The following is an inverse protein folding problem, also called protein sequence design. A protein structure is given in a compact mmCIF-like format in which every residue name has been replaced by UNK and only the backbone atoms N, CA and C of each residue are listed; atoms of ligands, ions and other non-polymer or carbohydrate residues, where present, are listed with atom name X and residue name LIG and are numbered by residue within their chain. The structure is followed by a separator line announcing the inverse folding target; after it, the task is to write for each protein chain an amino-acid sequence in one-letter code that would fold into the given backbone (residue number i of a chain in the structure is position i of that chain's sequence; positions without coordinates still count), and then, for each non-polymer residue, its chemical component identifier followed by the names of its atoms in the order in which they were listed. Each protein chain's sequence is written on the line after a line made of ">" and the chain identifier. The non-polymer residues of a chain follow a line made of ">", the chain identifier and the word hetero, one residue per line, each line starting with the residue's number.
data_IF_737616654304
#
_entry.id   IF_737616654304
#
_cell.length_a   1.000
_cell.length_b   1.000
_cell.length_c   1.000
_cell.angle_alpha   90.00
_cell.angle_beta   90.00
_cell.angle_gamma   90.00
#
_symmetry.space_group_name_H-M   'P 1'
#
loop_
_entity.id
_entity.type
_entity.pdbx_description
1 polymer ?
#
# COMPACT_ATOMS: atom_id res chain seq x y z
N UNK A 1 -0.79 6.59 -25.85
CA UNK A 1 -0.79 8.00 -25.01
C UNK A 1 1.02 7.37 -24.49
N UNK A 2 1.27 8.98 -24.95
CA UNK A 2 2.72 8.46 -24.02
C UNK A 2 3.35 8.35 -22.60
N UNK A 3 3.94 7.23 -22.21
CA UNK A 3 3.78 7.06 -21.02
C UNK A 3 4.32 8.29 -20.42
N UNK A 4 3.94 8.51 -19.07
CA UNK A 4 4.36 9.76 -18.16
C UNK A 4 5.77 9.25 -17.90
N UNK A 5 6.47 10.43 -17.13
CA UNK A 5 7.88 10.17 -17.13
C UNK A 5 7.74 9.66 -15.46
N UNK A 6 8.14 8.46 -15.18
CA UNK A 6 7.81 7.68 -13.79
C UNK A 6 9.22 8.29 -12.77
N UNK A 7 8.76 8.73 -11.95
CA UNK A 7 9.72 9.58 -11.11
C UNK A 7 10.25 8.27 -10.31
N UNK A 8 11.55 8.33 -10.26
CA UNK A 8 11.92 7.55 -9.62
C UNK A 8 12.32 7.86 -8.33
N UNK A 9 11.40 7.55 -7.22
CA UNK A 9 10.76 8.27 -5.85
C UNK A 9 12.10 6.82 -5.33
N UNK A 10 12.63 6.05 -5.61
CA UNK A 10 13.77 5.21 -4.62
C UNK A 10 15.02 5.47 -5.25
N UNK A 11 15.63 6.40 -5.10
CA UNK A 11 16.77 6.28 -5.64
C UNK A 11 18.08 5.37 -5.28
N UNK A 12 18.22 5.23 -3.96
CA UNK A 12 18.96 4.71 -3.39
C UNK A 12 18.55 3.43 -3.10
N UNK A 13 19.54 2.16 -2.81
CA UNK A 13 18.80 0.99 -2.00
C UNK A 13 18.20 0.83 -0.72
N UNK A 14 17.09 0.08 -0.33
CA UNK A 14 16.32 -0.02 0.56
C UNK A 14 16.93 -1.01 1.70
N UNK A 15 17.73 0.01 2.60
CA UNK A 15 18.21 0.01 3.83
C UNK A 15 17.63 -0.04 4.92
N UNK A 16 17.59 -0.85 5.89
CA UNK A 16 16.64 -0.84 6.96
C UNK A 16 17.53 0.04 8.30
N UNK A 17 18.31 0.70 8.07
CA UNK A 17 19.08 1.32 9.49
C UNK A 17 18.26 2.69 9.89
N UNK A 18 17.05 3.00 8.65
CA UNK A 18 16.22 4.37 8.99
C UNK A 18 15.28 3.63 8.84
N UNK A 19 14.00 3.74 10.00
CA UNK A 19 12.90 3.48 9.46
C UNK A 19 11.75 4.29 10.14
N UNK A 20 10.34 4.25 9.42
CA UNK A 20 9.57 4.69 9.57
C UNK A 20 8.25 4.25 10.24
N UNK A 21 7.57 4.47 10.94
CA UNK A 21 5.99 4.05 11.20
C UNK A 21 5.14 4.32 10.42
N UNK A 22 4.30 3.28 9.81
CA UNK A 22 3.06 3.40 9.26
C UNK A 22 1.35 3.59 9.89
N UNK A 23 1.36 4.82 10.43
CA UNK A 23 0.18 5.15 11.36
C UNK A 23 -1.27 4.75 11.01
N UNK A 24 -1.63 3.91 12.06
CA UNK A 24 -3.07 3.57 12.04
C UNK A 24 -3.24 2.07 11.18
N UNK A 25 -1.97 1.12 11.29
CA UNK A 25 -1.71 -0.10 10.73
C UNK A 25 -1.63 -1.35 11.70
N UNK A 26 -1.77 -0.96 12.78
CA UNK A 26 -2.69 -1.54 14.06
C UNK A 26 -3.79 -1.77 13.68
N UNK A 27 -5.11 -2.82 14.12
CA UNK A 27 -6.24 -2.80 13.67
C UNK A 27 -6.63 -2.15 15.16
N UNK A 28 -8.01 -1.43 15.21
CA UNK A 28 -8.78 -0.92 16.54
C UNK A 28 -8.90 -2.13 17.67
N UNK A 29 -8.85 -3.85 17.57
CA UNK A 29 -9.52 -4.84 17.73
C UNK A 29 -8.05 -5.55 18.50
N UNK A 30 -6.99 -4.75 18.37
CA UNK A 30 -5.51 -5.60 18.88
C UNK A 30 -4.85 -4.14 19.83
N UNK A 31 -6.36 -5.00 21.19
CA UNK A 31 -5.74 -3.93 22.32
C UNK A 31 -5.45 -5.18 22.80
N UNK A 32 -4.70 -4.58 24.42
CA UNK A 32 -4.52 -5.30 25.23
C UNK A 32 -5.27 -6.67 25.93
N UNK A 33 -6.54 -5.99 26.23
CA UNK A 33 -7.98 -6.68 27.11
C UNK A 33 -8.39 -7.72 25.74
N UNK A 34 -7.89 -7.71 24.75
CA UNK A 34 -8.29 -8.92 23.39
C UNK A 34 -6.85 -10.00 23.18
N UNK A 35 -5.79 -9.54 23.60
CA UNK A 35 -4.50 -10.34 23.15
C UNK A 35 -4.62 -12.00 24.18
N UNK A 36 -4.47 -12.84 22.97
CA UNK A 36 -4.97 -14.11 23.68
C UNK A 36 -3.48 -14.71 23.06
N UNK A 37 -2.32 -13.94 23.02
CA UNK A 37 -0.80 -14.48 23.03
C UNK A 37 -0.13 -14.55 21.62
N UNK A 38 1.18 -14.10 21.67
CA UNK A 38 1.84 -14.22 20.02
C UNK A 38 1.95 -15.38 19.49
N UNK A 39 2.16 -15.20 17.97
CA UNK A 39 2.07 -16.01 17.31
C UNK A 39 3.47 -16.59 17.04
N UNK A 40 2.84 -18.67 17.14
CA UNK A 40 4.37 -19.16 16.68
C UNK A 40 4.77 -18.59 15.71
N UNK A 41 6.67 -18.60 15.77
CA UNK A 41 7.32 -17.69 14.88
C UNK A 41 7.46 -18.71 13.24
N UNK A 42 7.56 -19.57 13.48
CA UNK A 42 7.35 -20.60 12.53
C UNK A 42 6.36 -20.76 11.52
N UNK A 43 5.34 -20.33 12.03
CA UNK A 43 3.65 -20.18 11.22
C UNK A 43 3.88 -19.61 9.91
N UNK A 44 3.64 -19.99 9.00
CA UNK A 44 3.78 -19.72 7.79
C UNK A 44 2.32 -18.21 7.19
N UNK A 45 2.45 -17.24 6.89
CA UNK A 45 1.75 -16.51 6.23
C UNK A 45 2.11 -16.09 4.61
N UNK A 46 0.76 -16.38 3.74
CA UNK A 46 1.08 -16.31 2.87
C UNK A 46 0.00 -15.52 1.62
N UNK A 47 0.37 -14.89 0.78
CA UNK A 47 -0.42 -13.75 0.59
C UNK A 47 -0.51 -12.59 0.89
N UNK A 48 1.06 -12.27 1.54
CA UNK A 48 0.66 -11.36 2.61
C UNK A 48 1.02 -10.10 1.16
N UNK A 49 0.42 -9.06 1.08
CA UNK A 49 1.13 -7.98 0.11
C UNK A 49 1.44 -6.39 0.60
N UNK A 50 2.45 -6.05 -0.36
CA UNK A 50 2.55 -4.59 0.04
C UNK A 50 1.95 -3.46 -1.36
N UNK A 51 0.83 -2.87 -0.90
CA UNK A 51 0.23 -1.80 -1.75
C UNK A 51 1.11 -0.63 -1.44
N UNK A 52 1.72 -0.39 -3.44
CA UNK A 52 2.28 0.83 -3.32
C UNK A 52 1.54 1.59 -4.14
N UNK A 53 1.90 3.20 -3.45
CA UNK A 53 1.48 4.07 -3.55
C UNK A 53 1.45 5.06 -5.09
N UNK A 54 0.80 5.77 -5.65
CA UNK A 54 0.57 6.81 -6.69
C UNK A 54 1.15 7.92 -6.47
N UNK A 55 1.72 8.52 -7.09
CA UNK A 55 2.34 10.01 -6.76
C UNK A 55 0.83 10.99 -6.91
N UNK A 56 1.31 12.24 -6.13
CA UNK A 56 0.01 13.09 -6.07
C UNK A 56 -0.56 13.55 -7.71
N UNK A 57 0.56 13.82 -8.55
CA UNK A 57 -0.10 14.18 -10.01
C UNK A 57 -0.69 12.85 -10.91
N UNK A 58 -0.06 11.54 -10.40
CA UNK A 58 -0.57 10.17 -10.65
C UNK A 58 -2.03 10.22 -10.72
N UNK A 59 -2.30 10.50 -8.93
CA UNK A 59 -3.68 10.64 -8.82
C UNK A 59 -4.62 11.31 -9.42
N UNK A 60 -4.18 12.41 -9.47
CA UNK A 60 -5.08 13.70 -10.14
C UNK A 60 -5.59 13.44 -11.49
N UNK A 61 -4.43 12.57 -11.93
CA UNK A 61 -4.50 12.38 -13.58
C UNK A 61 -5.71 10.73 -13.41
N UNK A 62 -5.38 9.64 -12.93
CA UNK A 62 -6.27 8.93 -12.51
C UNK A 62 -8.14 9.68 -12.30
N UNK A 63 -7.94 10.25 -11.43
CA UNK A 63 -9.13 10.85 -11.49
C UNK A 63 -9.67 11.80 -12.36
N UNK A 64 -9.02 12.53 -13.24
CA UNK A 64 -9.83 12.87 -14.56
C UNK A 64 -9.63 11.68 -15.61
N UNK A 65 -9.14 11.10 -15.66
CA UNK A 65 -9.53 9.93 -16.65
C UNK A 65 -10.82 9.24 -16.12
N UNK A 66 -10.81 8.38 -14.96
CA UNK A 66 -11.98 8.01 -14.16
C UNK A 66 -13.59 9.21 -14.63
N UNK A 67 -13.27 10.72 -14.50
CA UNK A 67 -14.64 11.55 -15.11
C UNK A 67 -14.64 11.52 -16.09
N UNK A 68 -13.70 11.22 -16.99
CA UNK A 68 -13.75 11.42 -18.89
C UNK A 68 -14.25 10.00 -19.30
N UNK A 69 -13.60 8.76 -18.40
CA UNK A 69 -14.81 7.71 -19.03
C UNK A 69 -16.05 7.52 -18.43
N UNK A 70 -16.56 8.10 -18.23
CA UNK A 70 -18.40 8.35 -17.31
C UNK A 70 -18.58 9.41 -17.96
N UNK A 71 -18.24 10.70 -18.64
CA UNK A 71 -18.90 11.60 -19.36
C UNK A 71 -19.14 10.73 -20.81
N UNK A 72 -20.38 10.89 -21.49
CA UNK A 72 -20.98 10.81 -22.79
C UNK A 72 -20.30 11.08 -24.04
N UNK A 73 -19.81 12.86 -23.22
CA UNK A 73 -19.51 13.90 -24.78
C UNK A 73 -17.73 13.73 -24.70
N UNK A 74 -17.02 12.97 -23.27
CA UNK A 74 -15.51 12.71 -23.54
C UNK A 74 -15.55 11.83 -24.98
N UNK A 75 -14.31 11.82 -25.58
CA UNK A 75 -13.70 10.64 -26.49
C UNK A 75 -13.17 9.43 -25.70
N UNK A 76 -12.89 9.62 -24.45
CA UNK A 76 -12.85 8.30 -23.38
C UNK A 76 -13.61 7.88 -22.95
N UNK A 77 -15.05 8.17 -22.82
CA UNK A 77 -16.42 7.22 -22.87
C UNK A 77 -16.64 6.20 -22.82
N UNK A 78 -16.54 4.92 -22.23
CA UNK A 78 -16.24 4.14 -21.71
C UNK A 78 -14.74 3.38 -22.46
N UNK A 79 -14.07 3.88 -22.69
CA UNK A 79 -12.89 3.20 -22.93
C UNK A 79 -11.91 3.20 -21.65
N UNK A 80 -12.30 1.87 -21.27
CA UNK A 80 -11.59 1.11 -20.10
C UNK A 80 -9.83 0.96 -20.16
N UNK A 81 -8.82 1.17 -19.73
CA UNK A 81 -7.65 0.62 -19.64
C UNK A 81 -7.98 -0.79 -19.01
N UNK A 82 -6.69 -1.48 -19.78
CA UNK A 82 -6.00 -2.65 -19.42
C UNK A 82 -5.04 -2.62 -18.45
N UNK A 83 -5.02 -3.70 -17.42
CA UNK A 83 -3.81 -3.64 -16.65
C UNK A 83 -3.13 -2.92 -16.88
N UNK A 84 -2.00 -3.37 -18.49
CA UNK A 84 -1.24 -2.87 -19.15
C UNK A 84 -0.81 -1.60 -18.94
N UNK A 85 -1.91 -0.89 -19.98
CA UNK A 85 -1.86 0.32 -20.12
C UNK A 85 -2.19 1.36 -19.17
N UNK A 86 -2.49 0.52 -17.48
CA UNK A 86 -2.90 1.25 -16.40
C UNK A 86 -1.49 0.98 -15.59
N UNK A 87 -0.61 0.76 -15.77
CA UNK A 87 0.80 0.17 -15.11
C UNK A 87 1.47 0.51 -16.01
N UNK A 88 1.08 1.20 -17.26
CA UNK A 88 2.31 2.15 -17.83
C UNK A 88 2.13 3.59 -17.90
N UNK A 89 0.95 3.79 -17.73
CA UNK A 89 0.71 5.40 -16.69
C UNK A 89 0.79 5.42 -14.85
N UNK A 90 0.14 4.54 -14.62
CA UNK A 90 -0.34 5.16 -12.83
C UNK A 90 0.91 3.74 -11.98
N UNK A 91 1.14 2.45 -12.59
CA UNK A 91 2.32 1.57 -12.24
C UNK A 91 3.33 2.43 -11.82
N UNK A 92 4.24 1.27 -10.91
CA UNK A 92 5.60 1.80 -10.30
C UNK A 92 6.34 1.70 -11.09
N UNK A 93 7.48 2.19 -10.96
CA UNK A 93 8.69 1.79 -12.20
C UNK A 93 9.35 0.41 -12.06
N UNK A 94 9.55 -0.42 -12.79
CA UNK A 94 10.23 -1.52 -12.81
C UNK A 94 11.45 -1.55 -11.97
N UNK A 95 12.56 -0.90 -12.19
CA UNK A 95 13.75 -0.25 -10.93
C UNK A 95 13.40 -0.67 -9.74
N UNK A 96 12.06 -0.19 -9.50
CA UNK A 96 11.37 0.46 -7.71
C UNK A 96 11.10 -0.98 -7.52
N UNK A 97 10.36 -1.64 -7.83
CA UNK A 97 9.81 -3.00 -8.14
C UNK A 97 11.00 -4.15 -7.81
N UNK A 98 11.99 -4.08 -8.78
CA UNK A 98 13.18 -5.15 -8.35
C UNK A 98 13.93 -4.59 -6.88
N UNK A 99 13.70 -3.30 -6.48
CA UNK A 99 14.79 -3.07 -5.40
C UNK A 99 13.61 -3.42 -4.36
N UNK A 100 12.19 -3.84 -4.06
CA UNK A 100 11.69 -3.77 -3.29
C UNK A 100 11.50 -5.45 -3.71
N UNK A 101 11.31 -6.22 -4.76
CA UNK A 101 11.66 -7.36 -4.56
C UNK A 101 13.65 -8.09 -3.49
N UNK A 102 14.18 -7.31 -4.24
CA UNK A 102 15.70 -7.45 -3.69
C UNK A 102 15.11 -7.59 -1.89
N UNK A 103 14.79 -6.44 -1.36
CA UNK A 103 14.57 -6.06 0.01
C UNK A 103 13.93 -7.25 0.56
N UNK A 104 12.49 -8.07 -0.09
CA UNK A 104 11.61 -8.80 0.63
C UNK A 104 12.59 -9.90 0.45
N UNK A 105 13.40 -10.38 -0.51
CA UNK A 105 14.15 -11.88 -1.03
C UNK A 105 15.35 -11.89 0.62
N UNK A 106 15.86 -10.67 0.80
CA UNK A 106 16.79 -10.23 1.76
C UNK A 106 16.43 -10.99 3.18
N UNK A 107 14.83 -10.05 3.49
CA UNK A 107 14.68 -10.96 4.46
C UNK A 107 14.04 -12.12 4.73
N UNK A 108 13.74 -12.99 3.74
CA UNK A 108 13.78 -14.13 3.78
C UNK A 108 12.73 -14.78 2.68
N UNK A 109 11.82 -13.71 2.61
CA UNK A 109 10.59 -13.88 2.40
C UNK A 109 10.48 -14.31 0.53
N UNK A 110 9.75 -15.08 0.33
CA UNK A 110 9.53 -15.45 -1.61
C UNK A 110 8.20 -14.41 -2.00
N UNK A 111 8.99 -14.25 -2.71
CA UNK A 111 7.89 -12.81 -3.97
C UNK A 111 6.65 -13.70 -5.14
N UNK A 112 5.81 -14.35 -4.28
CA UNK A 112 4.57 -15.19 -5.35
C UNK A 112 4.73 -14.21 -6.38
N UNK A 113 4.45 -12.80 -6.10
CA UNK A 113 3.83 -12.31 -7.66
C UNK A 113 3.98 -10.54 -7.84
N UNK A 114 3.75 -9.84 -8.67
CA UNK A 114 3.65 -8.52 -9.26
C UNK A 114 2.42 -8.30 -9.79
N UNK A 115 1.16 -7.63 -9.40
CA UNK A 115 -0.11 -7.13 -10.14
C UNK A 115 0.82 -7.05 -11.42
N UNK A 116 -0.42 -7.20 -12.48
CA UNK A 116 -0.34 -6.83 -13.49
C UNK A 116 -0.55 -4.84 -13.64
N UNK A 117 -1.17 -4.41 -12.71
CA UNK A 117 -1.50 -2.94 -12.49
C UNK A 117 -0.06 -2.43 -12.19
N UNK A 118 0.92 -2.84 -11.44
CA UNK A 118 2.27 -2.91 -11.06
C UNK A 118 2.11 -1.94 -9.67
N UNK A 119 1.17 -2.43 -8.93
CA UNK A 119 0.76 -1.27 -7.86
C UNK A 119 0.11 -2.32 -6.50
N UNK A 120 1.10 -3.66 -6.12
CA UNK A 120 1.12 -4.58 -5.35
C UNK A 120 2.30 -6.04 -5.84
N UNK A 121 2.79 -6.01 -4.63
CA UNK A 121 3.66 -7.10 -4.50
C UNK A 121 2.93 -8.06 -3.48
N UNK A 122 2.51 -9.30 -3.76
CA UNK A 122 2.17 -10.65 -3.05
C UNK A 122 3.82 -11.41 -2.66
N UNK A 123 3.90 -11.57 -1.92
CA UNK A 123 4.54 -12.34 -0.49
C UNK A 123 4.51 -13.36 0.19
N UNK A 124 5.21 -14.65 0.12
CA UNK A 124 5.05 -15.26 1.70
C UNK A 124 6.04 -15.12 2.79
N UNK A 125 6.12 -15.78 3.51
CA UNK A 125 7.37 -16.20 4.75
C UNK A 125 6.55 -16.55 5.83
N UNK A 126 7.52 -16.18 6.95
CA UNK A 126 6.99 -16.94 8.64
C UNK A 126 6.72 -15.98 9.41
N UNK A 127 5.95 -15.91 10.17
CA UNK A 127 5.54 -14.94 11.37
C UNK A 127 7.09 -14.29 11.68
N UNK A 128 8.40 -14.64 11.99
CA UNK A 128 9.54 -14.13 12.58
C UNK A 128 9.75 -13.19 11.25
N UNK A 129 9.58 -13.47 10.44
CA UNK A 129 10.18 -12.27 9.31
C UNK A 129 9.66 -11.71 9.07
N UNK A 130 7.84 -11.44 8.82
CA UNK A 130 7.31 -10.38 8.97
C UNK A 130 7.90 -9.26 10.53
N UNK A 131 7.68 -10.12 11.59
CA UNK A 131 7.99 -9.44 12.68
C UNK A 131 9.09 -8.61 13.13
N UNK A 132 10.43 -9.31 12.39
CA UNK A 132 12.15 -8.65 11.46
C UNK A 132 11.98 -7.35 10.80
N UNK A 133 11.08 -7.48 9.49
CA UNK A 133 10.94 -7.23 8.63
C UNK A 133 9.80 -5.82 8.74
N UNK A 134 9.04 -5.92 9.32
CA UNK A 134 8.02 -4.87 9.92
C UNK A 134 8.26 -4.22 11.18
N UNK A 135 9.31 -4.92 12.19
CA UNK A 135 9.26 -3.93 13.34
C UNK A 135 7.75 -4.42 14.22
N UNK A 136 7.01 -5.62 14.22
CA UNK A 136 6.06 -5.66 15.17
C UNK A 136 6.24 -6.89 15.68
N UNK A 137 5.41 -7.67 16.93
CA UNK A 137 4.95 -8.76 16.90
C UNK A 137 3.54 -9.47 16.11
N UNK A 138 2.85 -10.22 16.25
CA UNK A 138 2.09 -10.77 15.58
C UNK A 138 1.55 -11.68 16.50
N UNK A 139 0.12 -11.02 17.11
CA UNK A 139 -0.21 -12.00 18.24
C UNK A 139 -1.92 -12.57 17.56
N UNK A 140 -1.93 -13.12 18.34
CA UNK A 140 -3.89 -13.57 18.36
C UNK A 140 -4.56 -12.87 18.92
N UNK A 141 -5.99 -12.60 18.77
CA UNK A 141 -6.93 -11.79 19.37
C UNK A 141 -8.37 -12.40 19.37
N UNK A 142 -8.68 -12.15 20.63
CA UNK A 142 -9.82 -12.87 21.03
C UNK A 142 -11.13 -11.83 20.92
N UNK A 143 -11.88 -11.53 20.08
CA UNK A 143 -13.00 -10.60 20.05
C UNK A 143 -14.36 -10.70 19.64
N UNK A 144 -15.53 -10.82 20.30
CA UNK A 144 -16.91 -11.41 19.68
C UNK A 144 -16.75 -13.24 19.71
N UNK A 145 -15.81 -13.58 20.01
CA UNK A 145 -15.74 -15.28 20.19
C UNK A 145 -15.09 -15.77 19.24
N UNK A 146 -14.71 -14.71 17.83
CA UNK A 146 -13.49 -15.40 17.00
C UNK A 146 -12.07 -14.83 17.31
N UNK A 147 -11.52 -15.92 16.56
CA UNK A 147 -10.25 -15.54 16.91
C UNK A 147 -9.54 -14.76 15.49
N UNK A 148 -8.87 -13.87 15.91
CA UNK A 148 -8.43 -12.88 14.85
C UNK A 148 -6.65 -13.20 15.03
N UNK A 149 -5.54 -12.19 14.19
CA UNK A 149 -4.54 -12.24 14.27
C UNK A 149 -4.57 -10.41 13.73
N UNK A 150 -3.10 -10.15 14.51
CA UNK A 150 -2.77 -8.68 14.15
C UNK A 150 -1.31 -8.21 14.69
N UNK A 151 -0.91 -7.56 14.15
CA UNK A 151 0.32 -6.93 14.46
C UNK A 151 0.03 -5.96 16.13
N UNK A 152 0.94 -6.28 17.04
CA UNK A 152 0.54 -5.94 18.42
C UNK A 152 0.82 -4.60 18.52
N UNK A 153 1.44 -3.66 17.30
CA UNK A 153 1.64 -2.14 17.56
C UNK A 153 1.42 -1.93 15.77
N UNK A 154 1.70 0.03 15.52
CA UNK A 154 1.95 -0.01 13.82
C UNK A 154 3.34 -0.54 13.56
N UNK A 155 2.91 -0.86 12.51
CA UNK A 155 4.06 -1.99 11.73
C UNK A 155 5.38 -0.34 11.32
N UNK A 156 6.77 -0.81 10.81
CA UNK A 156 7.29 0.17 10.15
C UNK A 156 7.95 -0.21 9.16
N UNK A 157 8.54 0.92 7.94
CA UNK A 157 9.02 0.04 6.97
C UNK A 157 10.50 1.07 6.29
N UNK A 158 11.33 0.64 6.12
CA UNK A 158 12.38 1.42 5.63
C UNK A 158 12.27 2.82 5.04
N UNK A 159 12.94 4.24 5.54
CA UNK A 159 12.63 5.48 5.11
C UNK A 159 12.36 5.97 3.31
N UNK A 160 13.23 4.78 3.05
CA UNK A 160 13.34 5.27 1.45
C UNK A 160 12.47 4.42 0.72
N UNK A 161 11.49 3.45 1.87
CA UNK A 161 10.09 3.37 0.75
C UNK A 161 8.85 3.90 1.08
N UNK A 162 8.77 4.63 2.46
CA UNK A 162 7.82 5.68 3.03
C UNK A 162 6.92 6.23 2.20
N UNK A 163 7.06 6.65 1.57
CA UNK A 163 6.63 7.11 0.25
C UNK A 163 5.94 6.62 -1.19
N UNK A 164 6.35 5.15 -0.59
CA UNK A 164 5.94 4.39 -2.29
C UNK A 164 5.07 3.41 -1.26
N UNK A 165 5.11 3.10 0.20
CA UNK A 165 4.15 1.97 0.76
C UNK A 165 3.51 2.85 1.28
N UNK A 166 2.28 2.41 0.54
CA UNK A 166 0.61 2.83 1.16
C UNK A 166 0.28 1.95 2.19
N UNK A 167 0.09 0.25 2.13
CA UNK A 167 -0.09 -0.13 3.47
C UNK A 167 0.41 -1.51 3.01
N UNK A 168 0.82 -2.38 4.52
CA UNK A 168 0.90 -3.97 4.00
C UNK A 168 -0.22 -4.15 4.28
N UNK A 169 -1.06 -5.42 3.69
CA UNK A 169 -2.30 -6.14 4.26
C UNK A 169 -2.40 -7.79 4.33
N UNK A 170 -2.98 -8.44 4.88
CA UNK A 170 -2.98 -9.56 5.18
C UNK A 170 -2.01 -9.85 5.82
N UNK A 171 -1.56 -9.10 6.82
CA UNK A 171 -0.79 -9.31 8.46
C UNK A 171 -1.68 -9.33 9.40
N UNK A 172 -3.43 -8.35 9.20
CA UNK A 172 -4.24 -9.09 9.95
C UNK A 172 -5.64 -9.31 9.70
N UNK A 173 -6.47 -10.33 10.44
CA UNK A 173 -7.82 -10.57 10.30
C UNK A 173 -9.08 -10.27 11.31
N UNK A 174 -9.60 -9.66 10.94
CA UNK A 174 -10.46 -8.81 9.57
C UNK A 174 -8.61 -8.47 9.20
N UNK A 175 -8.66 -7.74 8.18
CA UNK A 175 -7.94 -6.71 7.02
C UNK A 175 -8.25 -5.09 8.23
N UNK A 176 -6.77 -4.40 8.20
CA UNK A 176 -6.96 -3.46 8.26
C UNK A 176 -6.95 -2.48 7.34
N UNK A 177 -8.11 -1.31 7.11
CA UNK A 177 -8.53 -0.49 6.51
C UNK A 177 -8.00 1.03 6.45
N UNK A 178 -6.66 1.09 5.92
CA UNK A 178 -5.82 2.46 6.07
C UNK A 178 -6.79 3.31 5.59
N UNK A 179 -7.93 4.46 6.49
CA UNK A 179 -7.86 5.64 5.60
C UNK A 179 -7.65 6.66 5.36
N UNK A 180 -6.57 6.72 4.03
CA UNK A 180 -5.65 7.81 3.68
C UNK A 180 -6.44 8.96 3.89
N UNK A 181 -5.95 9.81 4.38
CA UNK A 181 -6.32 11.40 4.86
C UNK A 181 -6.13 11.73 3.36
N UNK A 182 -6.71 11.91 2.96
CA UNK A 182 -6.43 13.19 1.03
C UNK A 182 -5.99 14.71 2.17
N UNK A 183 -5.01 14.94 1.09
CA UNK A 183 -4.62 15.99 2.17
C UNK A 183 -6.02 17.07 1.52
N UNK A 184 -6.09 17.76 2.69
CA UNK A 184 -7.23 18.63 2.64
C UNK A 184 -7.52 19.33 1.07
N UNK A 185 -8.06 19.28 0.59
CA UNK A 185 -8.49 20.37 -0.64
C UNK A 185 -9.13 21.65 0.18
N UNK A 186 -8.31 22.55 -0.22
CA UNK A 186 -8.95 24.03 0.47
C UNK A 186 -9.49 24.07 -1.02
N UNK A 187 -10.98 24.06 -1.33
CA UNK A 187 -11.92 24.68 -2.81
C UNK A 187 -11.69 26.26 -2.22
N UNK A 188 -10.75 26.94 -3.05
CA UNK A 188 -11.39 28.26 -3.15
C UNK A 188 -12.41 28.77 -3.67
N UNK A 189 -13.25 29.64 -2.77
CA UNK A 189 -14.92 30.00 -2.98
C UNK A 189 -14.52 30.68 -4.51
N UNK A 190 -14.73 30.41 -5.71
CA UNK A 190 -14.88 31.34 -6.88
C UNK A 190 -16.51 32.11 -6.90
N UNK A 191 -16.36 33.35 -5.98
CA UNK A 191 -17.45 34.16 -5.92
C UNK A 191 -17.53 34.66 -7.29
N UNK A 192 -18.91 34.08 -7.94
CA UNK A 192 -19.37 34.30 -9.08
C UNK A 192 -19.69 35.74 -8.55
N UNK A 193 -19.35 36.93 -9.93
CA UNK A 193 -19.99 37.85 -9.90
C UNK A 193 -20.78 38.41 -10.79
N UNK A 194 -21.92 37.96 -10.61
CA UNK A 194 -23.08 38.45 -11.13
C UNK A 194 -22.49 40.17 -11.63
N UNK A 195 -22.68 39.82 -13.16
CA UNK A 195 -22.67 41.10 -14.16
C UNK A 195 -24.02 41.81 -14.09
N UNK A 196 -24.19 42.71 -14.22
CA UNK A 196 -25.50 43.76 -14.52
C UNK A 196 -26.02 43.57 -15.57
#
# INVERSE_FOLDING_TARGET
>A
MPAQERPERVTAAIGDTERTTIQGSQPPMARPENDAGRMAVGTQLEGNSIVLSRTAAQEADLQALIAAQQDPTSPSYHKWLTPEEFAARFGVADAVIAKMQSWLEKHGFTVDSISRSKNRIIFSGTVEQVEAAFGTELHYYKVDGEAHFAPSRDISVPVAVSSLVQTVTNLSRPPVLIRLRQPTREIPSMHLRAAR
#
